data_IF_060045795886
#
_entry.id   IF_060045795886
#
_cell.length_a   1.000
_cell.length_b   1.000
_cell.length_c   1.000
_cell.angle_alpha   90.00
_cell.angle_beta   90.00
_cell.angle_gamma   90.00
#
_symmetry.space_group_name_H-M   'P 1'
#
loop_
_entity.id
_entity.type
_entity.pdbx_description
1 polymer ?
#
# COMPACT_ATOMS: atom_id res chain seq x y z
N UNK A 1 -3.36 17.77 2.55
CA UNK A 1 -3.42 16.32 1.47
C UNK A 1 -4.39 15.78 2.33
N UNK A 2 -5.15 15.43 0.63
CA UNK A 2 -6.42 14.27 1.20
C UNK A 2 -6.01 13.10 1.73
N UNK A 3 -7.14 12.12 2.37
CA UNK A 3 -6.84 10.78 2.91
C UNK A 3 -7.18 11.39 3.87
N UNK A 4 -6.64 9.86 5.43
CA UNK A 4 -6.81 9.74 6.67
C UNK A 4 -5.86 10.84 6.62
N UNK A 5 -6.09 11.49 8.29
CA UNK A 5 -5.50 12.06 8.89
C UNK A 5 -4.98 11.50 10.59
N UNK A 6 -4.00 12.59 10.82
CA UNK A 6 -3.30 11.93 12.70
C UNK A 6 -4.88 11.83 13.44
N UNK A 7 -5.09 10.81 14.00
CA UNK A 7 -6.02 10.80 15.29
C UNK A 7 -7.40 10.27 14.97
N UNK A 8 -7.37 9.92 13.47
CA UNK A 8 -8.63 9.72 12.95
C UNK A 8 -8.77 8.06 12.83
N UNK A 9 -7.50 7.28 12.77
CA UNK A 9 -7.11 5.66 12.84
C UNK A 9 -6.35 5.53 14.09
N UNK A 10 -6.80 4.12 14.74
CA UNK A 10 -5.33 3.22 15.49
C UNK A 10 -5.17 2.02 15.13
N UNK A 11 -3.92 1.91 14.86
CA UNK A 11 -3.82 0.42 13.97
C UNK A 11 -3.05 -0.77 14.91
N UNK A 12 -3.45 -1.77 14.39
CA UNK A 12 -2.97 -2.74 15.44
C UNK A 12 -1.59 -3.06 15.21
N UNK A 13 -0.63 -3.75 16.17
CA UNK A 13 0.41 -4.04 15.90
C UNK A 13 0.50 -5.31 15.54
N UNK A 14 1.55 -5.47 14.79
CA UNK A 14 1.44 -6.84 13.39
C UNK A 14 1.43 -8.01 14.40
N UNK A 15 2.01 -8.17 15.68
CA UNK A 15 1.99 -8.98 16.58
C UNK A 15 0.47 -9.93 16.52
N UNK A 16 -0.13 -9.34 16.26
CA UNK A 16 -1.74 -9.79 16.43
C UNK A 16 -1.84 -10.54 15.04
N UNK A 17 -1.59 -10.13 14.02
CA UNK A 17 -1.30 -10.76 12.60
C UNK A 17 -0.57 -12.49 12.45
N UNK A 18 0.65 -12.03 13.33
CA UNK A 18 1.71 -12.90 13.56
C UNK A 18 1.56 -14.12 14.15
N UNK A 19 0.29 -13.78 14.70
CA UNK A 19 -0.54 -15.11 15.45
C UNK A 19 -1.10 -15.97 15.05
N UNK A 20 -1.42 -15.77 13.76
CA UNK A 20 -1.91 -16.68 12.60
C UNK A 20 -0.94 -16.90 11.32
N UNK A 21 -0.77 -15.32 10.58
CA UNK A 21 0.15 -15.21 9.72
C UNK A 21 1.45 -15.71 9.25
N UNK A 22 2.39 -16.26 10.68
CA UNK A 22 3.46 -16.70 10.82
C UNK A 22 3.75 -17.94 11.20
N UNK A 23 5.32 -18.52 11.20
CA UNK A 23 5.46 -19.63 11.65
C UNK A 23 4.90 -21.17 11.58
N UNK A 24 4.07 -21.18 9.99
CA UNK A 24 3.86 -22.07 9.68
C UNK A 24 4.51 -23.16 8.52
N UNK A 25 5.20 -21.70 7.29
CA UNK A 25 5.83 -22.26 6.07
C UNK A 25 6.36 -20.98 5.48
N UNK A 26 7.53 -20.59 6.05
CA UNK A 26 8.66 -19.98 5.59
C UNK A 26 8.85 -19.26 4.48
N UNK A 27 8.56 -20.50 3.16
CA UNK A 27 8.72 -20.51 1.87
C UNK A 27 7.42 -19.49 1.72
N UNK A 28 6.04 -19.16 2.08
CA UNK A 28 4.88 -19.13 1.59
C UNK A 28 4.15 -17.77 2.62
N UNK A 29 4.37 -18.00 3.68
CA UNK A 29 3.99 -17.53 4.67
C UNK A 29 4.02 -15.62 4.84
N UNK A 30 2.97 -14.96 4.90
CA UNK A 30 3.18 -13.74 5.01
C UNK A 30 4.14 -13.14 6.20
N UNK A 31 4.03 -13.74 7.35
CA UNK A 31 4.86 -12.90 8.32
C UNK A 31 6.44 -12.93 8.40
N UNK A 32 6.81 -14.23 7.63
CA UNK A 32 8.36 -14.39 8.12
C UNK A 32 8.90 -13.68 6.54
N UNK A 33 8.44 -13.32 5.40
CA UNK A 33 8.47 -12.66 4.52
C UNK A 33 8.53 -11.39 4.58
N UNK A 34 7.60 -10.42 5.20
CA UNK A 34 7.03 -9.37 5.06
C UNK A 34 8.49 -9.06 5.99
N UNK A 35 8.92 -9.38 7.46
CA UNK A 35 9.99 -8.83 8.38
C UNK A 35 10.86 -8.05 8.01
N UNK A 36 11.59 -9.39 6.71
CA UNK A 36 12.81 -8.70 5.93
C UNK A 36 12.34 -8.09 5.15
N UNK A 37 11.05 -7.24 4.77
CA UNK A 37 11.12 -6.86 3.37
C UNK A 37 11.53 -5.36 3.76
N UNK A 38 11.70 -4.25 2.76
CA UNK A 38 11.66 -2.69 2.83
C UNK A 38 10.94 -2.38 3.43
N UNK A 39 9.20 -2.66 3.07
CA UNK A 39 8.29 -2.48 4.12
C UNK A 39 8.22 -2.65 5.55
N UNK A 40 9.03 -3.67 6.33
CA UNK A 40 8.76 -3.97 7.47
C UNK A 40 10.06 -2.82 8.00
N UNK A 41 11.23 -2.58 7.58
CA UNK A 41 12.45 -1.87 7.17
C UNK A 41 12.28 -0.23 7.46
N UNK A 42 11.30 0.15 6.98
CA UNK A 42 11.23 1.57 6.01
C UNK A 42 11.07 2.31 7.11
N UNK A 43 10.64 2.34 8.06
CA UNK A 43 11.51 3.14 9.56
C UNK A 43 12.72 2.77 10.03
N UNK A 44 13.30 1.94 9.60
CA UNK A 44 15.10 1.52 10.18
C UNK A 44 15.57 1.95 8.91
N UNK A 45 15.62 1.97 7.62
CA UNK A 45 16.64 2.48 6.64
C UNK A 45 17.24 3.60 6.79
N UNK A 46 18.52 3.00 7.46
CA UNK A 46 19.56 4.51 7.57
C UNK A 46 19.82 4.95 6.27
N UNK A 47 19.84 5.08 5.05
CA UNK A 47 19.68 6.02 3.46
C UNK A 47 18.10 6.81 4.49
N UNK A 48 17.16 6.09 4.75
CA UNK A 48 15.61 7.02 4.65
C UNK A 48 16.46 8.17 5.41
N UNK A 49 16.73 7.58 7.18
CA UNK A 49 17.27 8.99 7.75
C UNK A 49 18.43 9.94 7.63
N UNK A 50 18.93 9.83 6.51
CA UNK A 50 19.97 10.57 5.72
C UNK A 50 19.16 11.35 5.28
N UNK A 51 18.68 10.81 4.19
CA UNK A 51 17.49 11.35 3.19
C UNK A 51 16.76 12.97 3.86
N UNK A 52 15.89 12.06 4.93
CA UNK A 52 14.83 12.57 6.20
C UNK A 52 15.40 14.08 6.39
N UNK A 53 16.80 13.76 6.81
CA UNK A 53 18.00 15.62 7.20
C UNK A 53 17.99 15.90 6.74
N UNK A 54 18.49 15.71 4.75
CA UNK A 54 19.00 16.50 4.24
C UNK A 54 17.18 17.10 4.02
N UNK A 55 16.00 16.45 3.77
CA UNK A 55 14.62 16.99 3.45
C UNK A 55 14.89 17.92 4.28
N UNK A 56 14.80 18.23 5.68
CA UNK A 56 14.10 18.64 6.71
C UNK A 56 15.74 20.18 6.47
N UNK A 57 16.49 19.78 6.27
CA UNK A 57 17.40 21.08 5.99
C UNK A 57 16.71 22.09 4.89
N UNK A 58 16.52 21.73 3.47
CA UNK A 58 16.18 22.04 2.53
C UNK A 58 14.57 22.64 2.77
N UNK A 59 14.05 21.89 3.55
CA UNK A 59 12.51 22.29 4.10
C UNK A 59 12.98 23.87 5.15
N UNK A 60 13.67 23.81 5.95
CA UNK A 60 13.97 24.74 6.32
C UNK A 60 14.67 26.54 5.53
N UNK A 61 15.43 25.92 4.71
CA UNK A 61 16.17 26.77 3.94
C UNK A 61 14.70 27.29 3.06
N UNK A 62 13.93 26.30 2.29
CA UNK A 62 12.92 26.75 1.56
C UNK A 62 11.85 27.68 2.00
N UNK A 63 11.63 27.41 3.12
CA UNK A 63 10.45 27.45 3.91
C UNK A 63 9.97 27.97 5.51
N UNK A 64 11.32 27.97 5.69
CA UNK A 64 11.74 28.30 7.28
C UNK A 64 11.29 27.11 8.24
N UNK A 65 10.44 26.04 8.33
CA UNK A 65 10.38 24.80 8.75
C UNK A 65 10.66 23.61 8.23
N UNK A 66 10.95 22.83 9.26
CA UNK A 66 11.32 21.37 8.38
C UNK A 66 9.49 20.76 8.03
N UNK A 67 8.81 21.07 7.97
CA UNK A 67 7.35 20.49 7.70
C UNK A 67 7.14 19.58 6.26
N UNK A 68 8.44 19.44 5.14
CA UNK A 68 8.44 18.55 4.30
C UNK A 68 8.94 17.20 5.16
N UNK A 69 9.45 16.84 6.26
CA UNK A 69 9.68 15.76 6.61
C UNK A 69 8.09 15.04 7.37
N UNK A 70 7.74 15.74 7.42
CA UNK A 70 5.60 15.12 7.60
C UNK A 70 5.70 14.06 6.38
N UNK A 71 5.81 14.16 5.15
CA UNK A 71 5.14 13.22 4.24
C UNK A 71 6.42 12.10 4.39
N UNK A 72 7.40 11.92 4.71
CA UNK A 72 8.31 11.30 5.16
C UNK A 72 7.64 10.38 5.81
N UNK A 73 7.35 10.93 7.29
CA UNK A 73 7.08 9.95 8.49
C UNK A 73 5.36 9.12 8.02
N UNK A 74 5.02 9.96 7.44
CA UNK A 74 3.13 9.61 6.43
C UNK A 74 3.49 8.29 6.09
N UNK A 75 4.99 7.88 5.18
CA UNK A 75 4.77 6.58 4.31
C UNK A 75 5.96 6.00 5.00
N UNK A 76 6.39 6.48 6.07
CA UNK A 76 7.63 5.31 6.61
C UNK A 76 7.63 5.40 8.53
N UNK A 77 6.54 5.47 8.68
CA UNK A 77 5.94 5.33 10.18
C UNK A 77 4.12 5.47 10.10
N UNK A 78 3.45 5.02 9.17
CA UNK A 78 2.31 5.03 9.19
C UNK A 78 1.50 5.06 10.04
N UNK A 79 1.82 3.90 10.82
CA UNK A 79 1.18 3.68 12.06
C UNK A 79 1.33 5.10 13.20
N UNK A 80 2.55 5.21 13.32
CA UNK A 80 2.78 6.39 14.59
C UNK A 80 1.89 7.56 14.05
N UNK A 81 2.50 8.09 12.68
CA UNK A 81 1.77 9.10 11.68
C UNK A 81 0.13 9.27 11.74
N UNK A 82 -0.49 8.25 11.79
CA UNK A 82 -1.65 8.44 11.61
C UNK A 82 -2.33 8.06 13.30
N UNK A 83 -1.54 7.55 14.47
CA UNK A 83 -1.75 7.90 16.07
C UNK A 83 -1.44 9.37 16.09
N UNK A 84 -1.01 10.42 15.40
CA UNK A 84 -0.87 11.32 16.17
C UNK A 84 0.66 12.15 16.28
N UNK A 85 1.76 10.95 16.66
CA UNK A 85 3.02 11.13 16.86
C UNK A 85 4.07 11.60 15.68
N UNK A 86 3.83 12.49 14.30
CA UNK A 86 4.66 12.84 13.71
C UNK A 86 4.97 14.18 13.98
N UNK A 87 4.36 15.34 14.95
CA UNK A 87 5.18 16.46 15.66
C UNK A 87 5.33 16.39 16.82
N UNK A 88 6.91 16.70 16.88
CA UNK A 88 7.56 17.01 16.13
C UNK A 88 8.04 16.29 14.74
N UNK A 89 8.06 16.69 13.32
CA UNK A 89 8.53 15.98 12.40
C UNK A 89 10.13 15.46 12.45
N UNK A 90 10.47 15.24 13.27
CA UNK A 90 11.45 14.55 13.63
C UNK A 90 11.64 12.92 13.73
N UNK A 91 10.45 12.42 13.66
CA UNK A 91 9.95 11.13 14.56
C UNK A 91 10.17 11.06 15.54
N UNK A 92 10.59 12.01 16.41
CA UNK A 92 11.02 11.74 18.01
C UNK A 92 10.20 11.33 18.85
N UNK A 93 8.41 11.59 18.76
CA UNK A 93 7.73 10.59 18.83
C UNK A 93 7.34 9.19 18.98
N UNK A 94 8.29 8.62 17.88
CA UNK A 94 7.45 7.31 17.31
C UNK A 94 7.86 6.38 18.62
N UNK A 95 7.33 5.04 18.60
CA UNK A 95 7.62 4.34 19.58
C UNK A 95 6.86 2.98 19.60
N UNK A 96 7.68 1.94 19.79
CA UNK A 96 7.32 0.80 19.81
C UNK A 96 7.33 0.12 18.14
N UNK A 97 6.06 -0.26 18.04
CA UNK A 97 5.31 -0.83 16.55
C UNK A 97 5.16 0.28 15.56
N UNK A 98 5.57 1.37 15.81
CA UNK A 98 5.80 2.76 14.67
C UNK A 98 7.23 2.50 13.88
N UNK A 99 7.76 1.54 14.56
CA UNK A 99 9.23 1.49 14.07
C UNK A 99 9.09 0.32 12.77
N UNK A 100 7.72 -0.67 13.15
CA UNK A 100 7.50 -1.96 12.25
C UNK A 100 7.02 -1.28 11.05
N UNK A 101 7.16 0.12 10.64
CA UNK A 101 7.08 0.76 8.83
C UNK A 101 5.83 0.61 8.62
N UNK A 102 5.73 0.08 7.27
CA UNK A 102 4.42 -0.22 6.74
C UNK A 102 4.10 -1.62 6.66
N UNK A 103 2.97 -1.50 7.89
CA UNK A 103 3.07 -3.05 8.63
C UNK A 103 1.79 -3.38 8.22
N UNK A 104 1.00 -4.70 8.48
CA UNK A 104 -0.09 -5.44 7.91
C UNK A 104 -1.39 -4.73 8.44
N UNK A 105 -1.38 -4.35 9.34
CA UNK A 105 -3.14 -3.57 9.51
C UNK A 105 -3.05 -2.31 9.02
N UNK A 106 -1.98 -1.23 8.32
CA UNK A 106 -1.76 -0.31 7.39
C UNK A 106 -2.60 -0.74 6.33
N UNK A 107 -1.51 -1.42 5.71
CA UNK A 107 -2.06 -2.03 4.11
C UNK A 107 -3.39 -2.79 3.99
N UNK A 108 -3.57 -3.38 4.87
CA UNK A 108 -5.14 -4.50 4.89
C UNK A 108 -5.96 -3.82 5.80
N UNK A 109 -5.63 -1.86 6.05
CA UNK A 109 -6.78 -1.39 5.86
C UNK A 109 -7.22 -0.29 4.83
N UNK A 110 -6.22 0.27 4.36
CA UNK A 110 -6.24 1.09 2.90
C UNK A 110 -7.30 0.49 2.23
N UNK A 111 -8.60 1.26 1.66
CA UNK A 111 -9.30 1.26 0.54
C UNK A 111 -9.37 2.37 -0.49
N UNK A 112 -9.93 2.15 -1.56
CA UNK A 112 -9.96 2.35 -2.80
C UNK A 112 -10.21 4.00 -2.75
N UNK A 113 -9.46 5.57 -3.29
CA UNK A 113 -10.47 6.76 -3.35
C UNK A 113 -11.05 6.92 -4.48
N UNK A 114 -10.64 5.44 -5.80
CA UNK A 114 -11.75 5.23 -7.01
C UNK A 114 -12.62 4.16 -6.59
N UNK A 115 -12.93 3.68 -5.40
CA UNK A 115 -14.03 2.71 -4.92
C UNK A 115 -15.18 2.35 -6.32
N UNK A 116 -16.23 4.00 -6.63
CA UNK A 116 -16.62 4.03 -7.22
C UNK A 116 -16.63 3.79 -8.85
N UNK A 117 -15.18 3.68 -9.24
CA UNK A 117 -15.42 3.60 -10.51
C UNK A 117 -14.41 2.08 -10.59
N UNK A 118 -14.00 1.76 -9.94
CA UNK A 118 -13.23 0.11 -9.69
C UNK A 118 -14.23 -0.30 -9.45
N UNK A 119 -15.38 -0.33 -8.84
CA UNK A 119 -16.27 -1.19 -8.73
C UNK A 119 -17.42 -1.08 -9.83
N UNK A 120 -18.17 -0.16 -10.90
CA UNK A 120 -18.05 -0.25 -11.83
C UNK A 120 -17.35 -0.89 -12.73
N UNK A 121 -16.54 -0.96 -12.96
CA UNK A 121 -15.47 -1.01 -13.75
C UNK A 121 -15.07 -0.25 -15.03
N UNK A 122 -15.17 1.11 -14.60
CA UNK A 122 -15.12 2.24 -15.65
C UNK A 122 -14.09 2.44 -15.44
N UNK A 123 -13.27 2.49 -14.41
CA UNK A 123 -12.29 2.71 -13.99
C UNK A 123 -10.70 2.32 -15.03
N UNK A 124 -9.56 2.61 -14.68
CA UNK A 124 -8.57 2.58 -15.78
C UNK A 124 -8.33 1.39 -16.06
N UNK A 125 -8.32 0.02 -14.79
CA UNK A 125 -8.55 -1.51 -15.28
C UNK A 125 -9.39 -1.99 -15.40
N UNK A 126 -10.87 -1.20 -15.90
CA UNK A 126 -11.56 -1.69 -16.64
C UNK A 126 -12.38 -2.93 -15.78
N UNK A 127 -13.19 -3.69 -16.61
CA UNK A 127 -14.13 -4.66 -16.35
C UNK A 127 -14.50 -6.24 -16.35
N UNK A 128 -13.18 -6.13 -17.01
CA UNK A 128 -12.08 -7.77 -17.33
C UNK A 128 -12.31 -8.49 -15.95
N UNK A 129 -13.54 -8.63 -15.46
CA UNK A 129 -13.41 -9.30 -13.93
C UNK A 129 -12.75 -11.03 -14.03
N UNK A 130 -12.71 -11.64 -15.35
CA UNK A 130 -12.74 -12.96 -15.70
C UNK A 130 -11.28 -12.83 -15.73
N UNK A 131 -10.70 -12.32 -16.10
CA UNK A 131 -8.88 -12.55 -16.61
C UNK A 131 -7.99 -11.35 -15.76
N UNK A 132 -8.49 -10.19 -15.82
CA UNK A 132 -7.87 -9.46 -14.86
C UNK A 132 -7.55 -9.25 -13.53
N UNK A 133 -9.01 -9.72 -13.00
CA UNK A 133 -9.46 -9.46 -11.78
C UNK A 133 -9.52 -10.82 -11.38
N UNK A 134 -9.51 -11.81 -11.80
CA UNK A 134 -9.83 -13.52 -11.52
C UNK A 134 -10.82 -13.65 -11.01
N UNK A 135 -12.15 -13.30 -10.98
CA UNK A 135 -13.69 -13.15 -10.20
C UNK A 135 -14.10 -14.22 -11.02
N UNK A 136 -14.38 -15.56 -10.91
CA UNK A 136 -14.89 -16.31 -11.76
C UNK A 136 -16.51 -16.12 -11.03
N UNK A 137 -16.49 -15.78 -9.99
CA UNK A 137 -18.22 -15.72 -9.84
C UNK A 137 -18.76 -16.86 -8.98
N UNK A 138 -18.06 -18.25 -9.55
CA UNK A 138 -18.84 -19.66 -8.93
C UNK A 138 -18.31 -20.04 -8.03
N UNK A 139 -17.95 -19.50 -6.76
CA UNK A 139 -17.62 -20.13 -5.65
C UNK A 139 -19.05 -19.68 -4.61
N UNK A 140 -18.81 -20.38 -3.57
CA UNK A 140 -20.07 -20.18 -2.92
C UNK A 140 -20.21 -18.58 -1.58
N UNK A 141 -18.89 -17.70 -1.95
CA UNK A 141 -18.48 -16.56 -1.98
C UNK A 141 -18.02 -15.40 -3.34
N UNK A 142 -19.26 -15.75 -4.11
CA UNK A 142 -18.82 -14.54 -5.05
C UNK A 142 -18.30 -13.74 -5.20
N UNK A 143 -17.20 -13.08 -5.93
CA UNK A 143 -16.83 -11.86 -5.79
C UNK A 143 -17.43 -10.75 -5.90
N UNK A 144 -18.20 -10.47 -6.66
CA UNK A 144 -19.30 -9.28 -6.67
C UNK A 144 -20.28 -9.20 -5.43
N UNK A 145 -20.09 -10.51 -5.03
CA UNK A 145 -21.02 -10.19 -3.61
C UNK A 145 -20.50 -9.66 -2.20
N UNK A 146 -18.89 -10.11 -2.45
CA UNK A 146 -17.85 -9.32 -1.47
C UNK A 146 -17.69 -8.26 -2.02
N UNK A 147 -17.31 -7.66 -3.13
CA UNK A 147 -17.27 -6.11 -3.69
C UNK A 147 -18.36 -5.78 -3.50
N UNK A 148 -20.02 -6.04 -3.74
CA UNK A 148 -20.65 -4.93 -3.13
C UNK A 148 -20.73 -4.94 -1.50
N UNK A 149 -20.22 -5.65 -0.26
CA UNK A 149 -20.03 -5.40 0.60
C UNK A 149 -18.93 -4.29 0.85
N UNK A 150 -17.62 -4.44 -0.05
CA UNK A 150 -16.96 -3.54 0.15
C UNK A 150 -17.19 -2.19 -0.13
N UNK A 151 -18.17 -2.17 -1.09
CA UNK A 151 -18.69 -0.89 -2.24
C UNK A 151 -19.38 0.04 -0.64
N UNK A 152 -20.03 -0.95 -0.10
CA UNK A 152 -21.15 -0.24 0.87
C UNK A 152 -20.12 0.67 1.58
N UNK A 153 -19.09 -0.18 2.53
CA UNK A 153 -18.33 0.22 3.39
C UNK A 153 -17.38 1.37 3.04
N UNK A 154 -17.48 1.82 1.93
CA UNK A 154 -16.32 2.20 1.49
C UNK A 154 -17.16 4.01 0.88
N UNK A 155 -18.49 3.60 0.93
CA UNK A 155 -19.80 4.54 0.61
C UNK A 155 -19.87 5.37 1.76
N UNK A 156 -19.80 4.14 3.06
CA UNK A 156 -19.73 5.18 4.42
C UNK A 156 -18.79 5.82 5.22
N UNK A 157 -17.34 5.05 4.20
CA UNK A 157 -16.01 6.15 4.64
C UNK A 157 -15.70 7.18 4.03
N UNK A 158 -16.00 7.05 2.67
CA UNK A 158 -15.98 8.72 1.85
C UNK A 158 -16.97 9.89 2.46
N UNK A 159 -17.77 9.33 3.16
CA UNK A 159 -18.40 10.63 3.61
C UNK A 159 -17.66 11.32 4.40
N UNK A 160 -16.99 10.87 5.07
CA UNK A 160 -16.02 11.13 6.50
C UNK A 160 -14.59 11.61 6.55
N UNK A 161 -14.25 11.95 4.69
CA UNK A 161 -13.15 12.55 4.40
C UNK A 161 -13.15 13.67 4.28
N UNK A 162 -12.69 15.19 4.84
CA UNK A 162 -13.01 16.25 4.59
C UNK A 162 -11.59 16.93 3.95
N UNK A 163 -11.78 17.80 3.24
CA UNK A 163 -10.38 18.46 2.93
C UNK A 163 -9.75 19.44 4.38
N UNK A 164 -8.98 20.17 3.88
CA UNK A 164 -8.48 21.14 4.61
C UNK A 164 -9.18 22.35 5.42
N UNK A 165 -10.03 23.03 4.24
CA UNK A 165 -10.96 23.85 4.51
C UNK A 165 -12.25 23.23 5.14
N UNK A 166 -12.45 22.34 5.89
CA UNK A 166 -13.65 21.51 6.27
C UNK A 166 -14.13 21.10 5.31
N UNK A 167 -14.25 20.96 4.07
CA UNK A 167 -15.88 20.49 3.08
C UNK A 167 -15.45 18.91 3.16
N UNK A 168 -16.55 18.46 2.24
CA UNK A 168 -15.86 16.70 1.81
C UNK A 168 -15.03 16.82 0.98
N UNK A 169 -14.00 15.92 0.42
CA UNK A 169 -13.34 15.29 0.06
C UNK A 169 -13.92 14.70 -1.44
N UNK A 170 -14.96 13.95 -1.23
CA UNK A 170 -16.24 13.18 -1.90
C UNK A 170 -16.77 14.06 -2.53
N UNK A 171 -17.60 13.84 -3.46
CA UNK A 171 -18.86 14.47 -4.25
C UNK A 171 -19.65 13.22 -5.11
N UNK A 172 -20.96 12.47 -4.51
CA UNK A 172 -21.21 11.24 -5.41
C UNK A 172 -20.45 10.22 -5.42
N UNK A 173 -19.55 9.91 -4.39
CA UNK A 173 -18.57 9.25 -4.26
C UNK A 173 -17.05 9.42 -5.17
N UNK A 174 -17.21 10.08 -5.73
CA UNK A 174 -15.75 10.86 -6.43
C UNK A 174 -15.42 11.69 -6.06
N UNK A 175 -13.75 11.27 -6.04
CA UNK A 175 -12.86 12.10 -5.61
C UNK A 175 -13.42 13.76 -6.54
N UNK A 176 -11.98 14.64 -6.32
CA UNK A 176 -11.87 15.93 -7.39
C UNK A 176 -11.73 15.33 -8.67
N UNK A 177 -12.02 16.31 -9.61
CA UNK A 177 -12.22 15.72 -11.47
C UNK A 177 -10.66 15.52 -11.72
N UNK A 178 -9.50 16.44 -11.05
CA UNK A 178 -8.19 16.76 -11.19
C UNK A 178 -7.63 15.48 -10.32
N UNK A 179 -7.82 15.12 -9.41
CA UNK A 179 -7.55 13.98 -8.91
C UNK A 179 -7.75 12.64 -9.40
N UNK A 180 -7.01 12.27 -10.32
CA UNK A 180 -6.77 10.83 -10.70
C UNK A 180 -6.19 9.71 -10.68
N UNK A 181 -5.13 9.80 -9.35
CA UNK A 181 -3.87 9.15 -8.93
C UNK A 181 -4.30 9.02 -7.21
N UNK A 182 -4.20 8.30 -6.33
CA UNK A 182 -3.82 8.42 -5.03
C UNK A 182 -2.71 7.86 -4.93
N UNK A 183 -1.61 9.05 -4.76
CA UNK A 183 0.20 8.98 -4.92
C UNK A 183 -0.09 9.88 -3.58
N UNK A 184 1.47 10.00 -3.38
CA UNK A 184 2.21 10.97 -2.72
C UNK A 184 1.68 10.71 -0.86
N UNK A 185 1.55 9.42 -0.71
CA UNK A 185 1.03 9.22 0.86
C UNK A 185 -0.24 9.89 0.80
N UNK A 186 -1.11 9.79 -0.30
CA UNK A 186 -2.57 10.33 0.07
C UNK A 186 -3.32 8.78 0.39
N UNK A 187 -3.04 8.42 1.28
CA UNK A 187 -3.57 6.83 1.40
C UNK A 187 -5.14 7.54 2.56
N UNK A 188 -6.06 6.42 2.04
CA UNK A 188 -7.24 6.23 2.67
C UNK A 188 -7.17 4.93 3.50
N UNK A 189 -7.65 5.37 4.68
CA UNK A 189 -7.62 4.18 5.83
C UNK A 189 -8.62 4.28 6.75
N UNK A 190 -9.38 2.86 7.00
CA UNK A 190 -10.41 2.46 7.18
C UNK A 190 -9.92 2.59 9.03
N UNK A 191 -11.12 3.10 10.08
CA UNK A 191 -11.22 3.51 11.30
C UNK A 191 -11.84 2.07 11.42
N UNK A 192 -12.48 1.14 10.91
CA UNK A 192 -12.92 -0.28 11.14
C UNK A 192 -11.73 -1.23 11.17
N UNK A 193 -12.18 -2.16 12.18
CA UNK A 193 -10.78 -3.42 12.01
C UNK A 193 -10.94 -4.20 11.02
N UNK A 194 -11.75 -4.41 10.14
CA UNK A 194 -11.99 -5.25 9.13
C UNK A 194 -11.19 -4.94 7.74
N UNK A 195 -10.42 -6.22 7.80
CA UNK A 195 -8.99 -6.30 6.37
C UNK A 195 -9.74 -6.54 5.38
N UNK A 196 -8.72 -5.66 4.25
CA UNK A 196 -9.41 -5.82 2.95
C UNK A 196 -7.91 -6.36 2.44
N UNK A 197 -8.50 -7.73 1.42
CA UNK A 197 -7.24 -8.16 0.82
C UNK A 197 -7.81 -8.63 -0.41
N UNK A 198 -6.94 -9.53 -1.28
CA UNK A 198 -6.98 -9.53 -2.96
C UNK A 198 -8.16 -10.90 -3.24
N UNK A 199 -8.78 -11.91 -2.23
CA UNK A 199 -9.56 -12.95 -2.14
C UNK A 199 -11.25 -12.81 -1.82
N UNK A 200 -12.11 -12.98 -2.11
CA UNK A 200 -13.66 -13.18 -1.63
C UNK A 200 -13.56 -14.60 -1.17
N UNK A 201 -12.85 -15.50 -1.32
CA UNK A 201 -12.98 -16.72 -0.96
C UNK A 201 -12.06 -17.69 0.13
N UNK A 202 -11.42 -16.22 0.89
CA UNK A 202 -11.09 -16.36 2.14
C UNK A 202 -11.70 -16.75 3.43
N UNK A 203 -10.79 -17.90 4.55
CA UNK A 203 -11.76 -18.39 5.65
C UNK A 203 -11.42 -17.67 6.59
N UNK A 204 -11.25 -16.23 7.00
CA UNK A 204 -10.66 -14.91 7.54
C UNK A 204 -11.23 -15.77 9.03
N UNK A 205 -10.14 -15.31 10.22
CA UNK A 205 -10.72 -15.79 11.88
C UNK A 205 -11.31 -14.26 12.52
N UNK A 206 -11.52 -12.87 11.70
CA UNK A 206 -11.59 -11.70 12.05
C UNK A 206 -12.72 -11.31 10.21
N UNK A 207 -13.15 -10.03 10.38
CA UNK A 207 -13.89 -9.76 9.74
C UNK A 207 -12.93 -9.26 8.31
N UNK A 208 -13.58 -9.67 6.92
CA UNK A 208 -13.18 -9.54 5.75
C UNK A 208 -13.38 -8.52 5.01
N UNK A 209 -12.96 -7.89 3.94
CA UNK A 209 -13.85 -7.12 2.85
C UNK A 209 -12.54 -7.75 1.57
N UNK A 210 -13.47 -8.07 0.79
CA UNK A 210 -12.30 -8.12 -0.70
C UNK A 210 -12.83 -6.87 -1.20
N UNK A 211 -11.18 -6.92 -1.64
CA UNK A 211 -11.15 -5.33 -2.24
C UNK A 211 -10.16 -5.80 -3.31
N UNK A 212 -10.31 -5.28 -4.55
CA UNK A 212 -9.53 -5.41 -6.07
C UNK A 212 -9.02 -3.99 -6.51
N UNK A 213 -8.38 -2.67 -4.88
CA UNK A 213 -7.38 -2.21 -4.44
C UNK A 213 -5.97 -3.30 -4.17
N UNK A 214 -6.52 -4.32 -3.25
CA UNK A 214 -5.30 -5.12 -3.09
C UNK A 214 -4.91 -5.74 -4.14
N UNK A 215 -5.64 -5.89 -5.54
CA UNK A 215 -4.65 -6.46 -6.51
C UNK A 215 -4.47 -5.48 -7.61
N UNK A 216 -4.58 -4.20 -7.73
CA UNK A 216 -4.20 -2.82 -8.20
C UNK A 216 -3.39 -2.96 -8.05
N UNK A 217 -2.55 -2.01 -9.42
CA UNK A 217 -1.25 -1.44 -9.68
C UNK A 217 -1.45 -0.62 -8.98
N UNK A 218 -2.08 0.39 -9.15
CA UNK A 218 -2.62 1.38 -7.93
C UNK A 218 -2.11 1.67 -6.51
N UNK A 219 -2.35 0.93 -5.97
CA UNK A 219 -2.01 0.36 -5.00
C UNK A 219 -0.51 0.84 -4.46
N UNK A 220 0.12 0.57 -4.98
CA UNK A 220 1.54 0.82 -4.87
C UNK A 220 1.70 2.56 -4.87
N UNK A 221 0.73 2.68 -5.95
CA UNK A 221 1.40 4.20 -6.40
C UNK A 221 1.11 4.97 -5.02
N UNK A 222 0.27 4.82 -4.49
CA UNK A 222 0.11 5.65 -3.42
C UNK A 222 1.41 5.86 -2.37
N UNK A 223 2.34 4.70 -2.47
CA UNK A 223 3.75 5.20 -1.49
C UNK A 223 4.96 5.39 -2.78
N UNK A 224 4.55 5.14 -3.90
CA UNK A 224 5.58 5.00 -5.17
C UNK A 224 5.26 6.16 -6.12
N UNK A 225 4.75 7.10 -5.86
CA UNK A 225 5.25 8.64 -6.71
C UNK A 225 4.46 9.67 -5.96
N UNK A 226 5.62 10.15 -5.54
CA UNK A 226 5.96 10.93 -4.77
C UNK A 226 6.18 12.67 -5.11
N UNK A 227 5.44 13.71 -4.71
CA UNK A 227 5.77 14.99 -5.00
C UNK A 227 5.58 15.67 -3.51
N UNK A 228 6.22 16.96 -3.48
CA UNK A 228 6.02 18.08 -2.20
C UNK A 228 5.05 18.67 -2.49
N UNK A 229 4.01 18.14 -1.50
CA UNK A 229 2.66 18.75 -1.34
C UNK A 229 3.24 20.70 -0.55
N UNK A 230 3.98 20.39 -0.10
CA UNK A 230 4.79 21.54 0.80
C UNK A 230 4.72 23.20 -0.79
N UNK A 231 5.66 22.79 -0.89
CA UNK A 231 5.94 23.58 -2.09
C UNK A 231 4.66 23.96 -3.35
N UNK A 232 3.73 22.05 -3.47
CA UNK A 232 2.77 22.60 -4.43
C UNK A 232 1.48 23.02 -3.97
N UNK A 233 1.49 23.59 -2.32
CA UNK A 233 0.59 24.80 -1.58
C UNK A 233 0.95 26.25 -1.09
N UNK A 234 2.31 26.08 -1.38
CA UNK A 234 2.66 27.40 -1.03
C UNK A 234 2.16 28.74 -1.24
N UNK A 235 1.86 29.55 -0.24
CA UNK A 235 0.89 30.24 -0.69
C UNK A 235 -0.41 30.35 -1.03
N UNK A 236 -1.08 29.23 -0.75
CA UNK A 236 -2.40 28.97 -0.72
C UNK A 236 -3.20 29.22 0.47
N UNK A 237 -3.87 29.72 -0.11
CA UNK A 237 -5.16 30.02 0.97
C UNK A 237 -6.09 28.90 1.67
N UNK A 238 -5.51 28.44 3.22
CA UNK A 238 -6.16 28.05 4.02
C UNK A 238 -7.50 27.27 3.76
N UNK A 239 -8.42 29.05 4.05
CA UNK A 239 -10.18 28.93 3.55
C UNK A 239 -10.69 28.42 2.23
N UNK A 240 -9.85 27.67 1.19
CA UNK A 240 -10.19 27.27 0.17
C UNK A 240 -9.50 25.88 -0.10
N UNK A 241 -9.76 24.88 -1.08
CA UNK A 241 -9.40 23.95 -1.45
C UNK A 241 -8.00 23.71 -1.65
N UNK A 242 -7.02 22.77 -1.04
CA UNK A 242 -5.92 23.53 -1.50
C UNK A 242 -5.25 22.63 -2.69
N UNK A 243 -4.01 22.99 -3.73
CA UNK A 243 -3.48 22.20 -4.66
C UNK A 243 -3.57 20.75 -4.83
N UNK A 244 -3.01 20.41 -3.90
CA UNK A 244 -2.72 19.14 -3.38
C UNK A 244 -3.76 18.42 -2.96
N UNK A 245 -5.49 19.00 -2.30
CA UNK A 245 -6.13 17.97 -2.56
C UNK A 245 -7.17 17.92 -3.92
N UNK A 246 -6.99 18.59 -4.92
CA UNK A 246 -7.66 18.86 -6.09
C UNK A 246 -6.74 18.11 -7.29
N UNK A 247 -5.72 17.98 -7.30
CA UNK A 247 -4.84 17.78 -8.07
C UNK A 247 -3.78 15.79 -7.89
N UNK A 248 -3.54 14.97 -8.48
CA UNK A 248 -2.83 13.90 -8.77
C UNK A 248 -1.65 14.50 -8.41
N UNK A 249 -0.68 13.54 -7.86
CA UNK A 249 0.78 13.79 -7.38
C UNK A 249 1.33 13.63 -8.44
N UNK A 250 1.60 13.29 -10.03
CA UNK A 250 2.25 13.61 -10.78
C UNK A 250 2.29 15.13 -11.28
N UNK A 251 1.12 15.92 -11.00
CA UNK A 251 0.58 17.55 -11.60
C UNK A 251 1.88 18.34 -10.79
N UNK A 252 2.42 18.31 -9.62
CA UNK A 252 3.26 19.12 -9.29
C UNK A 252 4.78 18.67 -8.60
N UNK A 253 5.73 19.30 -8.27
CA UNK A 253 6.94 19.40 -8.39
C UNK A 253 7.10 17.93 -7.41
N UNK A 254 8.45 16.76 -7.65
CA UNK A 254 8.44 15.51 -7.50
C UNK A 254 9.51 15.45 -6.99
N UNK A 255 9.44 14.37 -5.85
CA UNK A 255 10.33 13.66 -5.08
C UNK A 255 10.68 12.07 -5.76
N UNK A 256 9.87 11.48 -5.95
CA UNK A 256 9.87 10.41 -6.51
C UNK A 256 9.01 9.65 -7.89
N UNK A 257 9.41 9.16 -8.83
CA UNK A 257 8.28 9.19 -10.28
C UNK A 257 8.25 7.40 -10.13
N UNK A 258 8.40 6.27 -9.50
CA UNK A 258 8.74 4.95 -9.96
C UNK A 258 7.39 4.14 -9.53
N UNK A 259 6.00 4.73 -9.64
CA UNK A 259 5.25 4.67 -10.38
C UNK A 259 5.00 5.07 -11.33
N UNK A 260 4.98 6.78 -11.97
CA UNK A 260 4.99 7.14 -13.22
C UNK A 260 5.66 6.35 -14.50
N UNK A 261 7.45 6.26 -13.77
CA UNK A 261 7.69 5.73 -15.05
C UNK A 261 7.32 4.01 -14.80
N UNK A 262 6.92 3.35 -14.20
CA UNK A 262 6.46 2.10 -14.83
C UNK A 262 5.16 2.16 -15.50
N UNK A 263 4.08 3.13 -14.98
CA UNK A 263 2.94 3.22 -16.02
C UNK A 263 3.28 3.79 -17.85
N UNK A 264 4.73 4.42 -17.71
CA UNK A 264 5.25 5.12 -19.03
C UNK A 264 5.72 3.68 -19.42
N UNK A 265 6.70 2.49 -19.11
CA UNK A 265 6.94 1.59 -19.24
C UNK A 265 5.60 0.50 -20.19
N UNK A 266 6.51 -0.85 -20.60
CA UNK A 266 5.35 -1.64 -21.22
C UNK A 266 4.91 -2.41 -20.11
N UNK A 267 5.20 -3.12 -19.00
CA UNK A 267 4.45 -3.12 -18.13
C UNK A 267 3.12 -2.77 -17.62
N UNK A 268 3.66 -1.27 -17.31
CA UNK A 268 2.74 -0.39 -17.01
C UNK A 268 1.13 -0.49 -18.17
N UNK A 269 1.10 -1.02 -19.34
CA UNK A 269 0.44 -0.61 -20.68
C UNK A 269 -0.67 -1.93 -20.46
N UNK A 270 -2.08 -1.83 -20.98
CA UNK A 270 -3.17 -2.74 -20.94
C UNK A 270 -2.60 -3.47 -21.60
N UNK A 271 -2.65 -5.02 -20.76
CA UNK A 271 -2.00 -6.00 -21.07
C UNK A 271 -0.60 -6.62 -20.27
N UNK A 272 -0.26 -5.45 -19.87
CA UNK A 272 1.28 -5.61 -19.44
C UNK A 272 2.36 -6.02 -20.38
N UNK A 273 3.90 -6.72 -19.90
CA UNK A 273 4.66 -7.09 -21.28
C UNK A 273 5.54 -8.13 -20.14
N UNK A 274 5.97 -9.13 -21.24
CA UNK A 274 7.33 -10.40 -21.14
C UNK A 274 8.50 -9.51 -20.32
N UNK A 275 8.52 -10.17 -18.94
CA UNK A 275 9.99 -9.91 -18.35
C UNK A 275 11.07 -10.83 -19.48
N UNK A 276 12.32 -10.23 -18.81
CA UNK A 276 13.08 -10.35 -19.72
C UNK A 276 14.07 -11.73 -18.86
N UNK A 277 14.93 -12.60 -19.53
CA UNK A 277 15.63 -13.66 -19.01
C UNK A 277 16.29 -13.58 -17.57
N UNK A 278 17.26 -12.39 -17.82
CA UNK A 278 18.18 -12.17 -16.76
C UNK A 278 17.16 -11.75 -15.41
N UNK A 279 15.62 -11.03 -15.18
CA UNK A 279 15.35 -11.14 -14.40
C UNK A 279 14.89 -12.62 -13.82
N UNK A 280 14.26 -13.44 -14.80
CA UNK A 280 13.93 -15.08 -14.35
C UNK A 280 15.12 -15.36 -13.92
N UNK A 281 15.98 -15.84 -14.40
CA UNK A 281 17.33 -16.07 -13.60
C UNK A 281 17.96 -15.75 -12.62
N UNK A 282 17.63 -14.37 -11.92
CA UNK A 282 17.73 -13.56 -10.66
C UNK A 282 16.61 -14.57 -9.63
N UNK A 283 16.18 -14.91 -10.05
CA UNK A 283 14.99 -16.41 -8.70
C UNK A 283 13.71 -16.34 -8.92
N UNK A 284 13.42 -15.66 -10.49
CA UNK A 284 11.55 -15.35 -10.67
C UNK A 284 11.46 -16.29 -11.78
N UNK A 285 11.96 -17.53 -11.94
CA UNK A 285 12.25 -18.22 -13.80
C UNK A 285 10.31 -18.08 -13.80
N UNK A 286 9.21 -18.32 -13.26
CA UNK A 286 7.70 -18.96 -13.01
C UNK A 286 7.60 -17.11 -13.66
N UNK A 287 7.77 -15.62 -13.43
CA UNK A 287 7.18 -14.81 -13.76
C UNK A 287 8.04 -14.33 -15.02
N UNK A 288 6.95 -14.85 -16.01
CA UNK A 288 7.18 -14.96 -17.29
C UNK A 288 6.81 -13.14 -18.30
N UNK A 289 5.08 -12.64 -17.46
CA UNK A 289 5.24 -11.51 -17.72
C UNK A 289 4.83 -10.80 -16.84
N UNK A 290 4.72 -9.48 -16.97
CA UNK A 290 4.40 -8.40 -15.55
C UNK A 290 3.21 -7.52 -15.89
N UNK A 291 2.37 -7.09 -15.32
CA UNK A 291 1.41 -6.32 -15.64
C UNK A 291 1.35 -5.22 -14.10
N UNK A 292 1.50 -5.53 -13.18
CA UNK A 292 1.42 -4.62 -11.95
C UNK A 292 2.62 -4.66 -11.19
N UNK A 293 2.88 -4.10 -10.01
CA UNK A 293 4.46 -4.12 -9.58
C UNK A 293 4.14 -5.40 -8.18
N UNK A 294 2.83 -5.86 -7.94
CA UNK A 294 2.66 -7.27 -7.18
C UNK A 294 3.24 -8.43 -7.68
N UNK A 295 3.47 -8.62 -9.08
CA UNK A 295 3.61 -9.74 -10.02
C UNK A 295 5.12 -10.02 -9.76
N UNK A 296 6.30 -9.09 -9.38
CA UNK A 296 7.22 -9.14 -8.71
C UNK A 296 7.77 -9.04 -7.20
N UNK A 297 7.05 -8.20 -6.46
CA UNK A 297 7.30 -7.87 -5.50
C UNK A 297 6.17 -8.74 -4.44
N UNK A 298 5.07 -9.10 -4.88
CA UNK A 298 4.34 -9.59 -4.06
C UNK A 298 3.95 -11.08 -4.63
N UNK A 299 4.97 -11.52 -5.63
CA UNK A 299 4.53 -13.10 -6.83
C UNK A 299 4.07 -14.02 -5.98
N UNK A 300 2.96 -14.47 -6.77
CA UNK A 300 1.89 -15.47 -6.32
C UNK A 300 3.17 -16.75 -6.24
N UNK A 301 2.81 -17.56 -5.16
CA UNK A 301 3.07 -18.90 -4.71
C UNK A 301 2.43 -19.88 -4.17
N UNK A 302 2.20 -21.05 -4.39
CA UNK A 302 1.64 -22.05 -3.65
C UNK A 302 1.28 -21.73 -2.62
N UNK A 303 0.04 -21.71 -1.71
CA UNK A 303 0.26 -21.97 -0.45
C UNK A 303 -0.92 -21.05 0.19
N UNK A 304 -1.24 -21.72 1.67
CA UNK A 304 -2.15 -21.05 2.46
C UNK A 304 -1.59 -19.83 3.40
N UNK A 305 -2.40 -18.67 2.93
CA UNK A 305 -2.31 -17.36 4.00
C UNK A 305 -2.19 -17.15 5.16
N UNK A 306 -2.34 -18.35 6.24
CA UNK A 306 -2.66 -18.70 7.16
C UNK A 306 -2.65 -19.92 7.92
N UNK A 307 -1.57 -20.32 9.03
CA UNK A 307 -1.62 -21.10 10.07
C UNK A 307 -3.14 -21.78 10.52
N UNK A 308 -4.16 -21.88 9.64
CA UNK A 308 -5.68 -22.54 9.96
C UNK A 308 -5.74 -24.01 8.82
N UNK A 309 -6.45 -24.60 9.74
CA UNK A 309 -6.73 -26.17 8.83
C UNK A 309 -7.76 -25.83 7.73
N UNK A 310 -8.61 -24.81 7.75
CA UNK A 310 -9.56 -24.52 6.60
C UNK A 310 -8.67 -23.39 5.78
N UNK A 311 -7.85 -22.66 6.10
CA UNK A 311 -7.48 -22.02 5.47
C UNK A 311 -7.04 -22.38 3.56
N UNK A 312 -7.61 -21.84 2.76
CA UNK A 312 -7.23 -22.10 1.42
C UNK A 312 -6.04 -22.00 0.36
N UNK A 313 -5.55 -23.16 0.09
CA UNK A 313 -4.33 -23.30 -0.24
C UNK A 313 -4.39 -23.14 -1.83
N UNK A 314 -3.84 -21.94 -2.35
CA UNK A 314 -3.71 -20.67 -3.29
C UNK A 314 -2.49 -21.50 -4.28
N UNK A 315 -2.92 -21.11 -5.52
CA UNK A 315 -4.32 -20.97 -6.35
C UNK A 315 -5.24 -22.32 -6.48
N UNK A 316 -4.36 -23.37 -6.22
CA UNK A 316 -5.05 -25.11 -5.88
C UNK A 316 -6.74 -25.01 -5.91
N UNK A 317 -6.75 -24.60 -4.62
CA UNK A 317 -8.26 -24.72 -4.02
C UNK A 317 -9.41 -23.44 -3.94
N UNK A 318 -8.46 -22.55 -4.59
CA UNK A 318 -9.30 -21.50 -4.90
C UNK A 318 -10.78 -21.01 -6.19
N UNK A 319 -11.61 -21.70 -5.89
CA UNK A 319 -12.79 -21.29 -6.92
C UNK A 319 -13.06 -20.53 -7.44
N UNK A 320 -12.91 -19.20 -6.72
CA UNK A 320 -13.26 -18.17 -6.84
C UNK A 320 -12.20 -17.43 -7.69
N UNK A 321 -10.82 -17.45 -7.37
CA UNK A 321 -9.88 -17.01 -8.00
C UNK A 321 -8.47 -17.77 -8.33
N UNK A 322 -8.81 -18.72 -9.16
CA UNK A 322 -7.99 -20.12 -9.52
C UNK A 322 -6.74 -19.65 -10.32
N UNK A 323 -6.30 -18.83 -10.75
CA UNK A 323 -5.81 -17.81 -11.32
C UNK A 323 -4.26 -17.29 -10.68
N UNK A 324 -4.95 -16.69 -9.23
CA UNK A 324 -4.12 -15.95 -8.59
C UNK A 324 -3.63 -16.82 -7.15
N UNK A 325 -2.45 -16.91 -6.95
CA UNK A 325 -1.56 -17.48 -6.18
C UNK A 325 -1.78 -16.99 -4.43
N UNK A 326 -0.92 -17.33 -3.77
CA UNK A 326 -1.21 -17.16 -2.24
C UNK A 326 0.06 -15.61 -2.58
N UNK A 327 0.15 -14.37 -2.22
CA UNK A 327 0.58 -13.32 -2.38
C UNK A 327 2.10 -13.50 -1.32
N UNK A 328 3.54 -13.51 -1.77
CA UNK A 328 4.64 -14.18 -1.23
C UNK A 328 4.86 -12.46 -0.49
N UNK A 329 5.17 -12.28 0.77
CA UNK A 329 5.23 -10.53 1.11
C UNK A 329 6.66 -10.52 1.42
N UNK A 330 7.59 -10.78 0.15
CA UNK A 330 8.94 -10.55 0.19
C UNK A 330 9.02 -9.21 -0.03
N UNK A 331 8.90 -8.27 -0.89
CA UNK A 331 8.19 -6.72 -0.80
C UNK A 331 10.02 -5.72 -0.60
N UNK A 332 11.25 -6.86 -1.12
CA UNK A 332 12.39 -6.35 -0.74
C UNK A 332 12.40 -5.23 -1.72
N UNK A 333 11.69 -4.90 -2.55
CA UNK A 333 12.32 -4.04 -4.36
C UNK A 333 13.55 -3.56 -4.36
N UNK A 334 14.05 -3.10 -4.69
CA UNK A 334 15.46 -2.72 -5.78
C UNK A 334 16.20 -2.14 -4.41
N UNK A 335 15.92 -1.94 -3.21
CA UNK A 335 17.09 -2.00 -2.20
C UNK A 335 17.64 -3.26 -0.99
N UNK A 336 17.90 -4.37 -1.61
CA UNK A 336 18.39 -5.48 -0.85
C UNK A 336 19.43 -5.01 -0.15
N UNK A 337 20.15 -4.03 -0.27
CA UNK A 337 21.53 -3.21 0.50
C UNK A 337 20.90 -3.21 1.92
N UNK A 338 20.17 -2.78 2.23
CA UNK A 338 19.79 -2.04 3.28
C UNK A 338 19.29 -2.99 4.27
N UNK A 339 18.36 -4.48 3.70
CA UNK A 339 17.93 -5.46 4.73
C UNK A 339 19.24 -6.17 4.82
N UNK A 340 20.16 -5.94 3.62
CA UNK A 340 21.56 -7.06 3.94
C UNK A 340 22.21 -6.39 5.40
N UNK A 341 22.46 -4.99 5.37
CA UNK A 341 23.28 -4.27 6.49
C UNK A 341 22.61 -4.24 7.70
N UNK A 342 21.32 -4.28 7.14
CA UNK A 342 20.22 -4.28 8.75
C UNK A 342 20.16 -5.66 9.41
N UNK A 343 20.33 -6.87 8.46
CA UNK A 343 20.74 -8.15 8.90
C UNK A 343 22.09 -8.43 9.81
N UNK A 344 22.71 -7.42 9.25
CA UNK A 344 24.40 -7.63 9.71
C UNK A 344 24.34 -7.05 11.50
N UNK A 345 23.41 -6.36 11.99
CA UNK A 345 23.29 -6.18 13.47
C UNK A 345 22.32 -6.91 14.07
N UNK A 346 21.83 -8.02 13.51
CA UNK A 346 21.13 -9.16 14.36
C UNK A 346 21.72 -9.97 14.50
N UNK A 347 21.87 -10.78 16.18
CA UNK A 347 23.17 -11.95 16.10
C UNK A 347 22.28 -13.54 15.94
N UNK A 348 23.09 -13.83 15.42
CA UNK A 348 22.42 -14.88 14.80
C UNK A 348 22.24 -15.04 13.04
N UNK A 349 22.02 -13.66 12.62
CA UNK A 349 21.91 -13.60 10.92
C UNK A 349 23.46 -14.33 10.83
N UNK A 350 23.09 -14.87 9.42
CA UNK A 350 24.14 -15.64 8.42
C UNK A 350 25.11 -14.41 8.35
N UNK A 351 24.93 -13.09 8.01
CA UNK A 351 25.29 -11.67 7.86
C UNK A 351 25.86 -11.16 8.95
N UNK A 352 25.76 -11.63 10.52
CA UNK A 352 26.59 -11.00 11.18
C UNK A 352 27.82 -10.83 11.55
N UNK A 353 28.13 -9.51 11.51
CA UNK A 353 29.83 -9.35 11.66
C UNK A 353 29.82 -7.84 12.72
#
# INVERSE_FOLDING_TARGET
MPGTQPNQVSLENPSRCLNCHAGYDPAVEPGFNWKGSMMAQSARDFLFWACMTVGAQDSIWAVGTPNATDICERCHFPKGWLEGRSDPTNASLMTGADFDGVQCDFCHRMWDPFFETTYAGTGPEGSDWLNYWDETNASGTPSQLAADATYAEDTELAQTILQFNGTNFFTNNLPPANYTESASGQYFVSPNAGKRASFADATARHQMFYSRFHKSKYMCATCHDVSNPILANLGADPAQSLPSELNSAFSYFHVERTFSEFMLSAYGQPGGAATNQDFQAQGAPDITHASKCQDCHMRDVVGPGADKKDAVVRPNESIEHPQSGQPLHDLTGGNAWVSWVLASAVPGSPNYD
#
